data_IF_899079082738
#
_entry.id   IF_899079082738
#
_cell.length_a   1.000
_cell.length_b   1.000
_cell.length_c   1.000
_cell.angle_alpha   90.00
_cell.angle_beta   90.00
_cell.angle_gamma   90.00
#
_symmetry.space_group_name_H-M   'P 1'
#
loop_
_entity.id
_entity.type
_entity.pdbx_description
1 polymer ?
#
# COMPACT_ATOMS: atom_id res chain seq x y z
N UNK A 1 -40.82 63.49 -8.69
CA UNK A 1 -39.35 62.76 -8.52
C UNK A 1 -39.10 62.35 -7.28
N UNK A 2 -39.28 62.74 -6.16
CA UNK A 2 -38.34 62.09 -4.74
C UNK A 2 -39.48 61.10 -4.23
N UNK A 3 -41.14 60.89 -4.58
CA UNK A 3 -41.93 59.82 -4.18
C UNK A 3 -41.11 58.28 -5.16
N UNK A 4 -40.68 58.53 -6.39
CA UNK A 4 -39.95 57.32 -7.50
C UNK A 4 -39.01 57.39 -7.40
N UNK A 5 -38.05 58.23 -6.77
CA UNK A 5 -36.79 57.84 -6.39
C UNK A 5 -37.21 56.43 -4.88
N UNK A 6 -37.88 57.29 -3.77
CA UNK A 6 -38.27 55.71 -2.82
C UNK A 6 -38.44 55.17 -2.84
N UNK A 7 -39.57 54.34 -4.30
CA UNK A 7 -40.27 53.23 -4.29
C UNK A 7 -39.04 52.07 -5.64
N UNK A 8 -38.07 53.02 -6.53
CA UNK A 8 -36.92 53.00 -6.55
C UNK A 8 -36.07 51.55 -5.68
N UNK A 9 -35.59 52.79 -4.68
CA UNK A 9 -34.99 51.85 -3.40
C UNK A 9 -35.33 51.09 -2.57
N UNK A 10 -36.37 51.16 -2.27
CA UNK A 10 -37.23 49.65 -1.55
C UNK A 10 -37.29 48.44 -2.44
N UNK A 11 -37.37 48.77 -3.66
CA UNK A 11 -37.04 47.36 -4.45
C UNK A 11 -35.76 46.50 -5.04
N UNK A 12 -35.16 47.64 -5.01
CA UNK A 12 -33.35 47.28 -4.47
C UNK A 12 -33.29 46.69 -3.63
N UNK A 13 -33.73 47.30 -2.57
CA UNK A 13 -33.24 46.71 -1.27
C UNK A 13 -33.94 45.40 -0.80
N UNK A 14 -35.21 45.01 -1.29
CA UNK A 14 -35.78 43.52 -1.49
C UNK A 14 -34.97 42.70 -2.34
N UNK A 15 -34.19 42.99 -3.26
CA UNK A 15 -33.55 42.05 -4.23
C UNK A 15 -32.03 42.00 -3.93
N UNK A 16 -31.47 42.51 -3.38
CA UNK A 16 -30.25 42.48 -2.60
C UNK A 16 -30.62 41.44 -1.11
N UNK A 17 -31.82 41.86 -0.38
CA UNK A 17 -31.84 40.93 1.01
C UNK A 17 -32.35 39.98 0.28
N UNK A 18 -33.02 39.29 -0.71
CA UNK A 18 -33.19 37.75 -1.40
C UNK A 18 -31.91 37.34 -1.93
N UNK A 19 -31.28 37.87 -2.54
CA UNK A 19 -29.81 37.41 -3.27
C UNK A 19 -28.66 37.03 -1.86
N UNK A 20 -29.10 38.23 -0.70
CA UNK A 20 -28.18 38.00 0.35
C UNK A 20 -28.96 36.34 1.22
N UNK A 21 -30.03 36.27 1.47
CA UNK A 21 -30.62 35.13 1.95
C UNK A 21 -30.57 33.64 0.68
N UNK A 22 -30.63 33.80 -0.25
CA UNK A 22 -29.93 32.45 -1.11
C UNK A 22 -28.05 32.27 -0.82
N UNK A 23 -27.44 33.17 -1.17
CA UNK A 23 -26.15 32.96 -0.44
C UNK A 23 -25.68 32.68 0.76
N UNK A 24 -26.28 32.54 2.00
CA UNK A 24 -26.65 32.39 2.86
C UNK A 24 -26.91 30.89 2.61
N UNK A 25 -27.72 30.47 2.31
CA UNK A 25 -28.40 29.11 1.71
C UNK A 25 -27.50 28.22 1.33
N UNK A 26 -27.02 28.96 0.20
CA UNK A 26 -25.52 28.14 -0.24
C UNK A 26 -24.27 27.98 0.58
N UNK A 27 -23.68 29.02 1.19
CA UNK A 27 -22.99 28.75 2.17
C UNK A 27 -23.03 27.75 3.47
N UNK A 28 -24.29 27.81 3.63
CA UNK A 28 -24.61 26.69 4.46
C UNK A 28 -24.60 25.09 3.69
N UNK A 29 -24.77 25.38 2.90
CA UNK A 29 -24.81 23.75 1.86
C UNK A 29 -23.23 23.16 1.70
N UNK A 30 -22.70 24.05 1.19
CA UNK A 30 -21.17 24.29 0.92
C UNK A 30 -20.64 23.67 2.30
N UNK A 31 -20.44 24.16 3.84
CA UNK A 31 -20.32 23.66 5.05
C UNK A 31 -21.04 22.54 5.37
N UNK A 32 -22.26 21.73 5.19
CA UNK A 32 -22.77 20.51 5.10
C UNK A 32 -21.95 19.68 4.57
N UNK A 33 -21.89 19.89 3.51
CA UNK A 33 -20.96 19.14 2.10
C UNK A 33 -19.61 18.98 2.78
N UNK A 34 -18.81 20.22 3.49
CA UNK A 34 -17.72 19.82 3.67
C UNK A 34 -17.09 19.08 4.91
N UNK A 35 -18.02 19.49 5.95
CA UNK A 35 -18.03 18.84 7.57
C UNK A 35 -18.39 16.83 6.67
N UNK A 36 -19.51 16.65 6.17
CA UNK A 36 -19.62 15.42 5.21
C UNK A 36 -17.99 14.63 4.79
N UNK A 37 -17.80 15.31 4.10
CA UNK A 37 -16.60 15.15 3.30
C UNK A 37 -15.41 15.30 4.49
N UNK A 38 -15.28 16.02 5.27
CA UNK A 38 -14.26 15.88 6.59
C UNK A 38 -14.19 14.34 7.07
N UNK A 39 -15.74 13.80 7.55
CA UNK A 39 -16.10 12.71 8.37
C UNK A 39 -15.40 11.75 7.45
N UNK A 40 -15.66 12.00 6.31
CA UNK A 40 -15.45 10.56 4.70
C UNK A 40 -13.99 10.29 5.25
N UNK A 41 -13.10 11.47 4.99
CA UNK A 41 -11.45 11.34 4.63
C UNK A 41 -11.11 10.77 5.94
N UNK A 42 -11.51 11.31 7.09
CA UNK A 42 -11.01 10.68 8.43
C UNK A 42 -11.66 8.82 8.51
N UNK A 43 -12.77 8.63 7.59
CA UNK A 43 -12.82 7.45 8.06
C UNK A 43 -12.34 6.75 7.53
N UNK A 44 -12.13 6.86 6.07
CA UNK A 44 -10.78 5.87 4.85
C UNK A 44 -9.83 6.22 6.07
N UNK A 45 -9.01 7.18 6.44
CA UNK A 45 -7.67 7.42 7.04
C UNK A 45 -7.81 6.07 8.17
N UNK A 46 -8.46 6.51 8.86
CA UNK A 46 -9.19 4.63 9.90
C UNK A 46 -8.65 3.49 9.34
N UNK A 47 -9.54 3.34 7.75
CA UNK A 47 -9.80 2.13 7.50
C UNK A 47 -8.36 1.67 6.75
N UNK A 48 -7.92 2.58 5.98
CA UNK A 48 -6.45 2.43 5.47
C UNK A 48 -5.31 2.15 5.79
N UNK A 49 -5.12 2.72 7.24
CA UNK A 49 -4.31 2.09 8.63
C UNK A 49 -5.03 0.92 9.22
N UNK A 50 -5.95 0.68 9.36
CA UNK A 50 -6.44 -0.88 9.71
C UNK A 50 -5.39 -2.08 8.56
N UNK A 51 -5.93 -1.61 7.50
CA UNK A 51 -5.36 -2.74 6.23
C UNK A 51 -4.08 -2.66 6.08
N UNK A 52 -3.00 -1.22 5.90
CA UNK A 52 -1.61 -1.54 5.78
C UNK A 52 -1.19 -2.32 7.01
N UNK A 53 -1.46 -2.25 7.88
CA UNK A 53 -1.46 -3.85 8.93
C UNK A 53 -1.48 -5.29 8.85
N UNK A 54 -2.47 -5.23 8.10
CA UNK A 54 -3.12 -6.73 7.62
C UNK A 54 -2.55 -7.43 6.26
N UNK A 55 -2.56 -7.99 6.81
CA UNK A 55 -1.84 -9.03 5.82
C UNK A 55 -3.50 -9.91 4.99
N UNK A 56 -3.47 -9.86 3.63
CA UNK A 56 -5.33 -10.66 3.27
C UNK A 56 -4.84 -11.97 3.64
N UNK A 57 -6.62 -12.39 3.79
CA UNK A 57 -6.87 -13.85 3.90
C UNK A 57 -6.46 -14.64 3.39
N UNK A 58 -5.97 -15.66 3.73
CA UNK A 58 -5.10 -16.51 2.50
C UNK A 58 -4.26 -17.69 3.65
N UNK A 59 -3.45 -18.36 2.67
CA UNK A 59 -2.03 -18.70 2.99
C UNK A 59 -1.26 -18.55 1.70
N UNK A 60 0.14 -18.07 2.57
CA UNK A 60 0.78 -17.70 1.76
C UNK A 60 2.42 -17.70 2.08
N UNK A 61 3.14 -17.97 1.40
CA UNK A 61 4.52 -17.77 2.29
C UNK A 61 5.55 -16.76 1.43
N UNK A 62 6.16 -16.14 2.10
CA UNK A 62 7.24 -14.84 1.10
C UNK A 62 8.82 -15.03 1.67
N UNK A 63 9.81 -15.27 0.66
CA UNK A 63 10.97 -14.94 1.25
C UNK A 63 11.35 -13.94 2.39
N UNK A 64 12.12 -14.85 3.59
CA UNK A 64 12.48 -14.72 4.52
C UNK A 64 13.62 -13.57 4.56
N UNK A 65 13.84 -12.38 5.57
CA UNK A 65 14.55 -11.63 5.62
C UNK A 65 15.06 -11.28 6.98
N UNK A 66 15.22 -11.71 7.96
CA UNK A 66 15.53 -11.93 9.03
C UNK A 66 14.08 -12.27 9.82
N UNK A 67 13.54 -11.47 10.90
CA UNK A 67 11.93 -11.82 11.81
C UNK A 67 11.38 -12.19 10.76
N UNK A 68 10.08 -12.89 11.03
CA UNK A 68 8.66 -13.22 10.16
C UNK A 68 7.94 -11.80 10.60
N UNK A 69 7.00 -11.03 9.84
CA UNK A 69 5.96 -10.29 10.27
C UNK A 69 4.76 -10.91 10.68
N UNK A 70 4.35 -10.11 12.05
CA UNK A 70 3.45 -11.11 12.77
C UNK A 70 2.46 -11.57 11.92
N UNK A 71 2.11 -12.76 13.00
CA UNK A 71 1.16 -13.66 12.08
C UNK A 71 1.51 -14.80 11.00
N UNK A 72 3.25 -14.47 10.79
CA UNK A 72 3.81 -15.80 9.86
C UNK A 72 4.48 -16.56 10.84
N UNK A 73 4.83 -17.72 10.29
CA UNK A 73 5.79 -18.85 11.03
C UNK A 73 7.37 -18.63 9.69
N UNK A 74 8.12 -19.21 10.72
CA UNK A 74 9.53 -19.39 9.98
C UNK A 74 9.14 -20.81 9.01
N UNK A 75 9.61 -20.47 8.24
CA UNK A 75 10.32 -21.97 7.54
C UNK A 75 11.26 -22.25 6.84
N UNK A 76 12.17 -23.13 7.07
CA UNK A 76 12.92 -23.67 6.26
C UNK A 76 13.35 -24.80 5.62
N UNK A 77 14.36 -24.84 4.63
CA UNK A 77 14.53 -25.95 4.21
C UNK A 77 15.26 -26.01 3.44
N UNK A 78 16.78 -26.60 2.72
CA UNK A 78 17.74 -26.78 2.00
C UNK A 78 17.57 -28.30 0.82
N UNK A 79 18.14 -27.94 -0.39
CA UNK A 79 18.73 -29.04 -1.28
C UNK A 79 20.41 -28.68 -0.91
N UNK A 80 21.16 -29.80 -0.92
CA UNK A 80 22.20 -30.30 -1.23
C UNK A 80 22.75 -31.19 -1.95
N UNK A 81 24.15 -30.96 -2.93
CA UNK A 81 24.62 -31.69 -3.43
C UNK A 81 23.77 -32.09 -4.99
N UNK A 82 23.52 -30.89 -5.13
CA UNK A 82 22.83 -31.06 -6.24
C UNK A 82 23.33 -31.15 -7.66
N UNK A 83 23.09 -32.34 -8.55
CA UNK A 83 24.13 -32.59 -9.49
C UNK A 83 23.60 -32.19 -10.38
N UNK A 84 24.30 -31.40 -11.60
CA UNK A 84 23.66 -30.39 -12.56
C UNK A 84 23.99 -31.26 -14.12
N UNK A 85 23.82 -30.92 -15.09
CA UNK A 85 24.48 -31.07 -15.90
C UNK A 85 25.83 -30.66 -16.42
N UNK A 86 26.35 -29.19 -16.02
CA UNK A 86 27.76 -29.27 -16.30
C UNK A 86 27.55 -28.48 -14.60
N UNK A 87 28.76 -28.53 -13.72
CA UNK A 87 29.06 -27.68 -12.56
C UNK A 87 29.46 -26.29 -12.80
N UNK A 88 29.82 -25.48 -13.57
CA UNK A 88 30.49 -24.52 -13.66
C UNK A 88 29.58 -23.36 -13.93
N UNK A 89 29.99 -22.27 -13.76
CA UNK A 89 29.31 -20.90 -13.30
C UNK A 89 28.27 -20.64 -14.59
N UNK A 90 27.88 -21.37 -15.69
CA UNK A 90 26.71 -20.88 -16.56
C UNK A 90 25.44 -21.29 -15.80
N UNK A 91 25.65 -22.31 -15.40
CA UNK A 91 24.53 -23.58 -14.46
C UNK A 91 23.91 -22.85 -13.01
N UNK A 92 24.97 -22.36 -12.58
CA UNK A 92 24.61 -21.95 -11.09
C UNK A 92 25.23 -20.12 -11.18
N UNK A 93 24.11 -19.33 -10.91
CA UNK A 93 24.26 -18.41 -10.26
C UNK A 93 24.33 -18.37 -9.08
N UNK A 94 25.21 -17.98 -8.82
CA UNK A 94 25.33 -18.00 -6.86
C UNK A 94 24.57 -16.70 -6.09
N UNK A 95 23.93 -16.50 -5.43
CA UNK A 95 23.54 -15.16 -4.72
C UNK A 95 22.80 -15.24 -3.97
N UNK A 96 22.78 -14.70 -2.99
CA UNK A 96 22.08 -14.29 -1.45
C UNK A 96 20.71 -13.04 -1.91
N UNK A 97 19.39 -14.38 -1.23
CA UNK A 97 18.39 -12.93 -1.30
C UNK A 97 17.36 -13.22 0.07
N UNK A 98 17.28 -11.96 0.87
CA UNK A 98 17.21 -12.46 2.30
C UNK A 98 18.20 -13.11 2.97
N UNK A 99 17.47 -14.39 3.85
CA UNK A 99 17.81 -15.29 4.36
C UNK A 99 17.88 -16.38 3.59
N UNK A 100 17.77 -16.41 2.44
CA UNK A 100 18.02 -17.71 1.15
C UNK A 100 19.27 -17.10 0.16
N UNK A 101 19.45 -18.52 -0.15
CA UNK A 101 20.43 -18.25 -1.13
C UNK A 101 20.46 -19.72 -2.34
N UNK A 102 21.65 -19.18 -2.92
CA UNK A 102 22.19 -20.29 -3.72
C UNK A 102 23.72 -20.57 -4.02
N UNK A 103 24.22 -21.43 -3.93
CA UNK A 103 25.99 -21.51 -3.23
C UNK A 103 26.31 -22.52 -4.02
N UNK A 104 28.00 -22.89 -4.50
CA UNK A 104 28.45 -24.09 -5.11
C UNK A 104 29.47 -24.34 -3.97
N UNK A 105 29.64 -25.71 -3.70
CA UNK A 105 30.64 -26.21 -2.93
C UNK A 105 31.88 -25.50 -3.35
N UNK A 106 32.65 -24.32 -2.96
CA UNK A 106 33.91 -23.63 -3.26
C UNK A 106 33.79 -23.11 -4.75
N UNK A 107 34.69 -23.10 -5.54
CA UNK A 107 34.34 -22.40 -6.91
C UNK A 107 32.97 -23.38 -7.58
N UNK A 108 32.26 -22.88 -8.22
CA UNK A 108 31.40 -23.52 -9.20
C UNK A 108 31.89 -24.31 -10.33
N UNK A 109 32.21 -25.97 -10.14
CA UNK A 109 32.33 -26.31 -11.15
C UNK A 109 33.69 -27.18 -10.37
N UNK A 110 34.44 -26.61 -9.07
CA UNK A 110 35.56 -26.97 -8.35
C UNK A 110 35.52 -28.94 -8.33
N UNK A 111 34.29 -29.63 -8.44
CA UNK A 111 34.24 -30.58 -7.92
C UNK A 111 33.20 -31.47 -8.67
N UNK A 112 33.24 -30.68 -10.27
CA UNK A 112 32.80 -31.60 -10.88
C UNK A 112 30.83 -31.35 -11.04
N UNK A 113 30.35 -32.14 -11.21
CA UNK A 113 29.03 -32.25 -11.21
C UNK A 113 27.43 -31.74 -9.94
N UNK A 114 28.15 -32.33 -8.87
CA UNK A 114 27.52 -32.31 -7.48
C UNK A 114 28.39 -31.00 -6.62
N UNK A 115 27.71 -29.73 -7.30
CA UNK A 115 28.34 -28.61 -7.12
C UNK A 115 27.53 -27.03 -6.29
N UNK A 116 25.90 -28.15 -6.34
CA UNK A 116 25.07 -27.12 -5.91
C UNK A 116 24.90 -27.27 -5.04
N UNK A 117 24.01 -25.90 -4.02
CA UNK A 117 23.10 -25.98 -2.76
C UNK A 117 22.06 -24.94 -3.18
N UNK A 118 21.20 -25.16 -2.60
CA UNK A 118 19.77 -24.14 -2.25
C UNK A 118 19.19 -23.86 -1.21
N UNK A 119 19.29 -23.21 -0.29
CA UNK A 119 18.52 -22.88 0.48
C UNK A 119 17.41 -22.20 0.53
N UNK A 120 16.24 -22.18 1.01
CA UNK A 120 15.07 -21.18 1.07
C UNK A 120 14.65 -21.46 2.66
N UNK A 121 14.51 -19.80 2.78
CA UNK A 121 14.07 -19.65 3.91
C UNK A 121 12.35 -18.51 4.12
N UNK A 122 11.72 -18.67 4.23
CA UNK A 122 10.59 -18.21 4.21
C UNK A 122 9.87 -17.98 5.45
N UNK A 123 8.85 -16.93 5.29
CA UNK A 123 7.88 -16.74 6.44
C UNK A 123 6.33 -17.46 6.16
N UNK A 124 6.01 -18.22 6.90
CA UNK A 124 4.02 -18.86 5.82
C UNK A 124 3.24 -18.61 6.89
N UNK A 125 1.71 -18.24 6.55
CA UNK A 125 1.04 -18.33 6.84
C UNK A 125 -0.42 -19.17 6.58
#
# INVERSE_FOLDING_TARGET
KLKTQGTKLTSLDNKYASEVSKLRSEIQNVDKKTNTLTNNVNQLGTKVQKVADQWPSGSYCILASGSCPAGFSRRSGYMKAISLYAGDGRYINQGTFGDSKIQCHGGCGQYGHWTGELYINACCK
#
